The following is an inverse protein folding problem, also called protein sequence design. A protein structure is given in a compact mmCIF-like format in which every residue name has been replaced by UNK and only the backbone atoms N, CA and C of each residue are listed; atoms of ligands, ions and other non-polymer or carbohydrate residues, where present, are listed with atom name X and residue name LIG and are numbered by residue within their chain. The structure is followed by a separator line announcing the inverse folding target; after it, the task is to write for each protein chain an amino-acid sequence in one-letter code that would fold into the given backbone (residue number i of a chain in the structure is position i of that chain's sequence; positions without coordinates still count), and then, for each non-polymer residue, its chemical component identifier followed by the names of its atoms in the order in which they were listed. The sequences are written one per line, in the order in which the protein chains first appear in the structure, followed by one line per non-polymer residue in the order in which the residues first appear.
data_IF_980523827918
#
_entry.id   IF_980523827918
#
_cell.length_a   1.000
_cell.length_b   1.000
_cell.length_c   1.000
_cell.angle_alpha   90.00
_cell.angle_beta   90.00
_cell.angle_gamma   90.00
#
_symmetry.space_group_name_H-M   'P 1'
#
loop_
_entity.id
_entity.type
_entity.pdbx_description
1 polymer ?
#
# COMPACT_ATOMS: atom_id res chain seq x y z
N UNK A 1 -16.33 4.10 31.01
CA UNK A 1 -16.87 4.50 30.06
C UNK A 1 -17.02 3.37 29.02
N UNK A 2 -18.90 3.71 29.65
CA UNK A 2 -19.83 2.81 28.69
C UNK A 2 -19.88 2.82 27.30
N UNK A 3 -19.79 1.87 26.41
CA UNK A 3 -20.28 2.33 24.79
C UNK A 3 -18.81 1.80 24.30
N UNK A 4 -18.38 0.84 24.14
CA UNK A 4 -16.97 0.50 23.58
C UNK A 4 -17.13 0.96 21.74
N UNK A 5 -15.95 2.29 21.64
CA UNK A 5 -15.31 2.30 20.55
C UNK A 5 -14.42 2.88 20.14
N UNK A 6 -13.82 3.26 21.75
CA UNK A 6 -12.62 3.71 21.76
C UNK A 6 -11.67 3.26 22.77
N UNK A 7 -10.40 3.31 22.71
CA UNK A 7 -9.40 3.10 23.73
C UNK A 7 -8.48 4.39 24.32
N UNK A 8 -9.44 4.74 25.38
CA UNK A 8 -9.14 6.11 26.17
C UNK A 8 -7.63 6.08 27.29
N UNK A 9 -6.84 7.28 27.71
CA UNK A 9 -6.27 7.71 29.20
C UNK A 9 -7.07 7.03 30.02
N UNK A 10 -6.43 6.39 30.80
CA UNK A 10 -6.96 6.13 32.25
C UNK A 10 -7.27 7.33 33.02
N UNK A 11 -6.87 8.59 32.54
CA UNK A 11 -6.98 9.99 33.65
C UNK A 11 -7.78 10.74 33.07
N UNK A 12 -8.71 10.79 32.57
CA UNK A 12 -9.48 11.48 31.60
C UNK A 12 -10.65 12.27 32.29
N UNK A 13 -10.71 11.60 33.66
CA UNK A 13 -10.95 12.59 34.72
C UNK A 13 -10.62 13.77 35.09
N UNK A 14 -9.00 13.89 34.83
CA UNK A 14 -8.28 15.10 34.94
C UNK A 14 -8.13 15.75 33.74
N UNK A 15 -8.85 15.78 32.54
CA UNK A 15 -8.39 16.07 31.75
C UNK A 15 -8.28 15.93 30.24
N UNK A 16 -7.86 14.55 30.63
CA UNK A 16 -6.91 13.99 29.46
C UNK A 16 -7.60 13.21 28.22
N UNK A 17 -7.90 14.12 27.19
CA UNK A 17 -8.99 13.58 25.97
C UNK A 17 -8.25 13.01 25.22
N UNK A 18 -7.34 12.30 25.08
CA UNK A 18 -6.70 11.62 24.32
C UNK A 18 -7.25 9.69 24.25
N UNK A 19 -7.39 10.09 23.35
CA UNK A 19 -8.15 8.07 22.93
C UNK A 19 -8.23 8.18 21.35
N UNK A 20 -7.49 6.58 21.66
CA UNK A 20 -7.40 5.97 19.87
C UNK A 20 -9.01 5.51 19.44
N UNK A 21 -9.36 5.91 18.37
CA UNK A 21 -10.60 4.58 18.06
C UNK A 21 -10.50 3.31 17.65
N UNK A 22 -10.73 2.34 17.85
CA UNK A 22 -11.24 0.55 17.61
C UNK A 22 -11.12 0.37 16.24
N UNK A 23 -11.70 1.59 15.25
CA UNK A 23 -11.90 1.05 13.96
C UNK A 23 -11.26 2.52 13.34
N UNK A 24 -10.64 2.32 12.36
CA UNK A 24 -9.96 3.43 11.78
C UNK A 24 -10.22 3.29 9.80
N UNK A 25 -10.43 3.97 9.10
CA UNK A 25 -11.00 3.66 7.87
C UNK A 25 -11.65 2.41 7.71
N UNK A 26 -12.77 2.17 8.48
CA UNK A 26 -13.33 0.46 8.30
C UNK A 26 -12.99 -0.56 8.78
N UNK A 27 -11.73 -0.37 9.42
CA UNK A 27 -10.66 -1.57 9.59
C UNK A 27 -10.59 -0.89 11.03
N UNK A 28 -10.85 -2.40 11.84
CA UNK A 28 -10.40 -2.99 13.26
C UNK A 28 -9.09 -2.95 13.61
N UNK A 29 -9.17 -1.90 14.46
CA UNK A 29 -6.98 -1.88 15.28
C UNK A 29 -7.25 -2.80 16.68
N UNK A 30 -6.51 -4.03 16.47
CA UNK A 30 -5.99 -4.84 17.75
C UNK A 30 -5.20 -4.20 18.41
N UNK A 31 -5.18 -4.61 19.48
CA UNK A 31 -4.79 -4.46 21.33
C UNK A 31 -3.25 -4.08 20.40
N UNK A 32 -2.95 -5.06 20.11
CA UNK A 32 -1.42 -4.93 19.60
C UNK A 32 -1.29 -3.90 18.76
N UNK A 33 -1.87 -3.83 17.69
CA UNK A 33 -1.43 -2.16 17.11
C UNK A 33 -1.61 -1.07 18.27
N UNK A 34 -2.22 -0.90 18.58
CA UNK A 34 -2.54 -0.25 19.98
C UNK A 34 -1.42 0.47 20.80
N UNK A 35 -0.78 -1.20 21.48
CA UNK A 35 0.36 -1.61 21.88
C UNK A 35 1.78 -0.57 21.46
N UNK A 36 1.95 -0.85 20.05
CA UNK A 36 2.96 -0.98 18.81
C UNK A 36 2.30 0.99 19.06
N UNK A 37 1.38 1.30 18.75
CA UNK A 37 1.05 2.96 18.51
C UNK A 37 1.91 3.72 20.41
N UNK A 38 1.52 3.64 21.25
CA UNK A 38 1.86 3.68 22.38
C UNK A 38 3.07 3.88 22.65
N UNK A 39 4.10 2.21 22.47
CA UNK A 39 5.62 2.10 22.71
C UNK A 39 6.25 2.75 21.64
N UNK A 40 6.21 2.51 20.02
CA UNK A 40 6.68 2.71 19.18
C UNK A 40 6.33 4.07 18.50
N UNK A 41 5.15 4.46 18.66
CA UNK A 41 4.64 5.55 17.89
C UNK A 41 4.40 5.52 16.70
N UNK A 42 4.00 4.13 16.31
CA UNK A 42 3.66 3.45 15.02
C UNK A 42 3.36 1.86 14.78
N UNK A 43 2.57 1.59 14.10
CA UNK A 43 2.10 0.20 14.39
C UNK A 43 2.79 -0.94 13.09
N UNK A 44 2.34 -1.69 12.95
CA UNK A 44 2.95 -2.70 11.62
C UNK A 44 2.10 -2.66 10.59
N UNK A 45 2.29 -2.93 9.41
CA UNK A 45 1.40 -2.90 8.20
C UNK A 45 -0.01 -3.70 8.06
N UNK A 46 -1.00 -2.20 8.87
CA UNK A 46 -2.19 -3.29 8.65
C UNK A 46 -3.05 -3.13 7.23
N UNK A 47 -3.11 -4.25 6.50
CA UNK A 47 -4.09 -4.07 5.30
C UNK A 47 -5.42 -4.15 5.62
N UNK A 48 -6.00 -3.58 4.42
CA UNK A 48 -7.78 -3.79 4.27
C UNK A 48 -8.52 -2.27 4.71
N UNK A 49 -7.45 -1.40 5.00
CA UNK A 49 -8.40 0.10 4.96
C UNK A 49 -9.04 0.25 4.17
N UNK A 50 -10.08 0.95 4.21
CA UNK A 50 -10.89 1.01 2.87
C UNK A 50 -11.13 2.77 2.40
N UNK A 51 -10.70 3.63 1.40
CA UNK A 51 -11.34 4.69 0.79
C UNK A 51 -12.55 4.70 1.26
N UNK A 52 -12.70 6.18 0.84
CA UNK A 52 -13.94 6.42 0.06
C UNK A 52 -14.67 6.59 -0.50
N UNK A 53 -13.92 5.87 -1.66
CA UNK A 53 -14.75 5.52 -3.01
C UNK A 53 -14.63 4.17 -3.28
N UNK A 54 -14.31 3.20 -1.99
CA UNK A 54 -14.17 1.91 -1.79
C UNK A 54 -13.00 0.93 -1.48
N UNK A 55 -12.15 1.48 -2.43
CA UNK A 55 -10.83 0.78 -2.96
C UNK A 55 -10.11 1.21 -1.21
N UNK A 56 -9.31 -0.62 -1.11
CA UNK A 56 -8.88 -0.97 -0.05
C UNK A 56 -7.49 -0.78 -0.01
N UNK A 57 -6.30 -0.26 0.61
CA UNK A 57 -5.28 0.04 0.97
C UNK A 57 -5.10 -0.57 2.38
N UNK A 58 -3.16 -0.79 2.53
CA UNK A 58 -2.75 -1.00 3.51
C UNK A 58 -1.35 -0.16 4.11
N UNK A 59 -1.67 0.35 5.20
CA UNK A 59 -0.96 1.27 5.62
C UNK A 59 -0.89 0.95 7.29
N UNK A 60 0.39 1.74 7.69
CA UNK A 60 1.09 1.48 8.93
C UNK A 60 0.18 2.76 9.66
N UNK A 61 -0.81 2.73 11.33
CA UNK A 61 -0.66 3.73 11.72
C UNK A 61 0.47 4.62 11.94
N UNK A 62 0.54 5.93 12.77
CA UNK A 62 1.38 7.05 13.44
C UNK A 62 0.85 7.60 14.00
N UNK A 63 1.81 8.03 15.53
CA UNK A 63 1.11 9.24 16.11
C UNK A 63 1.55 10.29 16.17
N UNK A 64 0.88 11.39 15.71
CA UNK A 64 1.85 12.74 15.59
C UNK A 64 1.93 13.73 16.75
N UNK A 65 2.68 14.41 16.85
CA UNK A 65 3.29 15.31 17.62
C UNK A 65 1.82 16.01 18.29
N UNK A 66 0.73 16.16 17.72
CA UNK A 66 -0.58 16.40 18.11
C UNK A 66 -1.57 15.65 18.61
N UNK A 67 -0.94 14.70 19.34
CA UNK A 67 -1.85 13.33 19.93
C UNK A 67 -2.77 12.60 18.79
N UNK A 68 -2.95 13.23 17.96
CA UNK A 68 -3.70 12.62 16.82
C UNK A 68 -3.19 11.29 15.66
N UNK A 69 -4.24 10.08 15.36
CA UNK A 69 -3.27 9.34 14.71
C UNK A 69 -3.47 9.38 13.17
N UNK A 70 -2.67 9.07 12.32
CA UNK A 70 -2.57 9.75 11.55
C UNK A 70 -2.10 8.16 10.41
N UNK A 71 -2.78 8.04 9.27
CA UNK A 71 -1.68 7.39 8.69
C UNK A 71 -0.83 7.53 8.32
N UNK A 72 0.32 6.17 8.48
CA UNK A 72 1.82 7.46 7.68
C UNK A 72 1.66 7.59 6.62
N UNK A 73 1.83 9.01 5.93
CA UNK A 73 2.16 9.12 4.13
C UNK A 73 2.80 8.34 3.60
N UNK A 74 3.66 7.46 4.43
CA UNK A 74 4.54 6.61 4.28
C UNK A 74 3.99 5.32 4.10
N UNK A 75 3.31 4.84 3.49
CA UNK A 75 2.22 3.85 3.09
C UNK A 75 2.14 3.69 1.47
N UNK A 76 2.08 5.07 0.93
CA UNK A 76 3.09 5.27 0.06
C UNK A 76 4.23 5.17 -0.46
N UNK A 77 5.17 5.23 1.03
CA UNK A 77 6.18 4.92 0.92
C UNK A 77 7.19 3.45 1.39
N UNK A 78 6.23 2.08 0.91
CA UNK A 78 6.85 1.13 1.05
C UNK A 78 7.02 1.54 -0.23
N UNK A 79 8.71 0.48 -0.24
CA UNK A 79 9.43 0.35 -1.40
C UNK A 79 8.94 -0.85 -1.84
N UNK A 80 8.77 -1.08 -2.96
CA UNK A 80 8.25 -2.33 -3.60
C UNK A 80 9.40 -3.45 -4.06
N UNK A 81 10.52 -2.57 -4.37
CA UNK A 81 11.97 -2.87 -5.18
C UNK A 81 12.37 -1.79 -5.14
N UNK A 82 13.84 -1.88 -5.99
CA UNK A 82 14.64 -0.77 -6.70
C UNK A 82 14.18 -1.15 -8.22
N UNK A 83 14.16 1.13 -8.72
CA UNK A 83 14.10 1.56 -9.61
C UNK A 83 14.61 0.99 -10.73
N UNK A 84 14.58 -0.05 -11.80
CA UNK A 84 15.60 -0.54 -12.72
C UNK A 84 16.33 0.62 -13.12
N UNK A 85 15.81 1.68 -13.41
CA UNK A 85 16.60 2.80 -14.66
C UNK A 85 17.28 3.60 -13.58
N UNK A 86 17.24 3.96 -11.96
CA UNK A 86 18.04 4.96 -11.71
C UNK A 86 18.13 4.54 -9.96
N UNK A 87 17.52 3.04 -9.27
CA UNK A 87 17.86 2.66 -8.14
C UNK A 87 17.49 3.35 -7.12
N UNK A 88 16.28 4.29 -7.95
CA UNK A 88 15.19 5.11 -6.50
C UNK A 88 14.18 3.55 -6.21
N UNK A 89 13.43 4.07 -5.19
CA UNK A 89 12.48 3.04 -4.50
C UNK A 89 11.02 3.17 -5.24
N UNK A 90 10.46 2.44 -5.68
CA UNK A 90 9.30 2.24 -6.28
C UNK A 90 8.28 2.06 -5.43
N UNK A 91 7.49 2.82 -5.86
CA UNK A 91 6.26 3.17 -4.59
C UNK A 91 4.52 2.98 -5.14
N UNK A 92 4.17 2.79 -4.00
CA UNK A 92 2.45 2.08 -4.66
C UNK A 92 2.03 3.65 -4.71
N UNK A 93 1.68 4.12 -5.89
CA UNK A 93 0.53 5.38 -6.25
C UNK A 93 -0.55 4.70 -6.04
N UNK A 94 -1.40 5.46 -6.48
CA UNK A 94 -3.34 5.57 -6.85
C UNK A 94 -3.52 4.85 -7.77
N UNK A 95 -3.23 5.13 -9.25
CA UNK A 95 -3.70 4.45 -10.79
C UNK A 95 -1.83 3.46 -10.76
N UNK A 96 -0.81 3.83 -10.22
CA UNK A 96 0.17 3.02 -10.36
C UNK A 96 1.32 2.66 -9.51
N UNK A 97 2.15 1.85 -10.04
CA UNK A 97 3.71 1.85 -8.93
C UNK A 97 4.80 3.09 -9.50
N UNK A 98 5.39 3.39 -9.10
CA UNK A 98 6.26 4.52 -9.59
C UNK A 98 7.48 4.79 -9.02
N UNK A 99 8.54 5.45 -9.23
CA UNK A 99 9.83 5.65 -8.98
C UNK A 99 9.46 7.02 -7.90
N UNK A 100 10.52 6.83 -7.10
CA UNK A 100 10.48 7.90 -5.43
C UNK A 100 11.01 9.22 -6.46
N UNK A 101 12.15 9.12 -7.37
CA UNK A 101 12.99 10.03 -7.85
C UNK A 101 11.72 10.72 -9.09
N UNK A 102 11.04 10.43 -9.24
CA UNK A 102 9.91 10.64 -10.22
C UNK A 102 10.49 12.60 -10.78
N UNK A 103 9.86 13.23 -9.37
CA UNK A 103 10.45 14.86 -9.49
C UNK A 103 11.58 14.97 -10.10
N UNK A 104 12.52 14.20 -9.68
CA UNK A 104 14.40 14.61 -10.12
C UNK A 104 14.12 13.45 -11.57
N UNK A 105 13.04 13.72 -12.65
CA UNK A 105 13.08 13.06 -13.80
C UNK A 105 13.09 11.87 -14.82
N UNK A 106 12.74 11.04 -12.61
CA UNK A 106 12.83 9.86 -13.61
C UNK A 106 11.74 8.87 -14.16
N UNK A 107 11.42 8.38 -15.12
CA UNK A 107 9.96 8.25 -15.47
C UNK A 107 9.70 6.85 -15.58
N UNK A 108 10.21 5.77 -14.86
CA UNK A 108 9.70 4.42 -14.44
C UNK A 108 8.16 4.50 -13.64
N UNK A 109 7.38 3.81 -14.24
CA UNK A 109 6.02 3.55 -13.90
C UNK A 109 5.07 2.15 -14.52
N UNK A 110 4.76 1.57 -14.01
CA UNK A 110 4.16 0.88 -13.83
C UNK A 110 2.35 0.59 -13.66
N UNK A 111 1.53 0.66 -14.30
CA UNK A 111 0.08 0.33 -14.29
C UNK A 111 -0.45 -0.39 -13.67
N UNK A 112 -1.02 0.03 -12.18
CA UNK A 112 -1.76 -0.93 -11.45
C UNK A 112 -3.00 -2.32 -12.73
N UNK A 113 -3.43 -1.47 -13.70
CA UNK A 113 -4.52 -2.25 -14.51
C UNK A 113 -3.81 -1.96 -15.56
N UNK A 114 -4.05 -3.84 -16.44
CA UNK A 114 -2.70 -3.91 -17.71
C UNK A 114 -3.97 -4.62 -18.10
N UNK A 115 -4.19 -4.69 -19.18
CA UNK A 115 -5.48 -5.54 -20.04
C UNK A 115 -6.73 -6.14 -19.09
N UNK A 116 -7.08 -5.04 -18.43
CA UNK A 116 -8.33 -4.93 -17.32
C UNK A 116 -8.10 -5.96 -16.10
N UNK A 117 -6.40 -6.07 -16.32
CA UNK A 117 -6.75 -6.76 -14.65
C UNK A 117 -5.60 -5.85 -13.71
N UNK A 118 -6.44 -5.86 -12.83
CA UNK A 118 -5.51 -5.56 -11.63
C UNK A 118 -3.64 -6.61 -11.05
N UNK A 119 -2.92 -5.36 -11.14
CA UNK A 119 -1.73 -5.99 -10.96
C UNK A 119 -1.69 -5.50 -9.27
N UNK A 120 -1.21 -6.77 -8.74
CA UNK A 120 -0.84 -6.90 -7.12
C UNK A 120 0.56 -6.49 -6.59
N UNK A 121 0.51 -5.60 -5.67
CA UNK A 121 1.67 -5.36 -5.04
C UNK A 121 3.23 -6.65 -4.59
N UNK A 122 2.18 -7.60 -4.75
CA UNK A 122 3.18 -9.05 -4.63
C UNK A 122 3.93 -9.20 -6.10
N UNK A 123 3.14 -9.17 -7.59
CA UNK A 123 3.57 -9.08 -8.38
C UNK A 123 4.43 -8.05 -8.91
N UNK A 124 4.47 -6.96 -8.63
CA UNK A 124 5.22 -6.20 -8.66
C UNK A 124 6.55 -6.58 -7.67
N UNK A 125 6.73 -6.92 -6.65
CA UNK A 125 7.85 -7.15 -6.02
C UNK A 125 8.49 -7.83 -6.26
N UNK A 126 7.69 -9.39 -7.54
CA UNK A 126 8.34 -10.57 -8.44
C UNK A 126 9.10 -10.13 -9.14
N UNK A 127 8.04 -9.11 -9.87
CA UNK A 127 8.85 -8.42 -11.18
C UNK A 127 9.79 -7.80 -11.13
N UNK A 128 10.53 -6.69 -10.11
CA UNK A 128 11.26 -6.21 -9.65
C UNK A 128 12.14 -6.62 -9.93
N UNK A 129 12.32 -8.33 -8.85
CA UNK A 129 13.51 -8.82 -8.40
C UNK A 129 13.83 -10.17 -9.33
N UNK A 130 12.67 -10.92 -9.98
CA UNK A 130 13.35 -11.62 -10.74
C UNK A 130 12.88 -11.16 -12.45
N UNK A 131 12.94 -10.33 -12.77
CA UNK A 131 12.42 -9.36 -13.96
C UNK A 131 11.27 -10.17 -14.67
N UNK A 132 10.68 -11.22 -13.67
CA UNK A 132 9.37 -11.86 -14.12
C UNK A 132 7.86 -11.77 -13.32
N UNK A 133 6.69 -11.94 -13.59
CA UNK A 133 5.80 -12.38 -12.63
C UNK A 133 5.33 -14.05 -12.94
N UNK A 134 4.68 -14.17 -11.48
CA UNK A 134 4.40 -15.65 -11.89
C UNK A 134 3.09 -15.45 -13.27
N UNK A 135 2.57 -16.66 -13.43
CA UNK A 135 1.07 -16.21 -14.28
C UNK A 135 -0.25 -15.85 -13.89
N UNK A 136 -0.10 -14.87 -14.13
CA UNK A 136 -1.90 -13.74 -14.02
C UNK A 136 -2.44 -14.32 -14.48
N UNK A 137 -3.70 -14.75 -14.09
CA UNK A 137 -4.92 -15.48 -14.42
C UNK A 137 -5.92 -14.38 -15.06
N UNK A 138 -6.35 -13.57 -15.79
CA UNK A 138 -7.91 -13.33 -16.49
C UNK A 138 -7.27 -11.96 -16.65
N UNK A 139 -6.42 -11.62 -17.25
CA UNK A 139 -6.08 -10.43 -18.71
C UNK A 139 -7.24 -10.69 -19.59
N UNK A 140 -7.62 -9.28 -20.30
CA UNK A 140 -8.97 -9.58 -21.04
C UNK A 140 -7.96 -8.91 -22.36
N UNK A 141 -8.15 -9.87 -23.52
CA UNK A 141 -7.69 -9.64 -25.03
C UNK A 141 -9.13 -8.59 -25.41
N UNK A 142 -8.70 -7.82 -26.59
CA UNK A 142 -9.46 -6.92 -27.22
C UNK A 142 -10.74 -7.53 -27.37
N UNK A 143 -10.94 -8.55 -28.16
CA UNK A 143 -11.97 -9.12 -28.55
C UNK A 143 -13.09 -9.92 -27.48
N UNK A 144 -12.43 -9.05 -26.08
CA UNK A 144 -12.99 -9.82 -24.49
C UNK A 144 -12.74 -11.38 -23.75
N UNK A 145 -12.09 -12.11 -24.88
CA UNK A 145 -11.68 -12.83 -24.28
C UNK A 145 -10.50 -13.40 -23.35
N UNK A 146 -10.64 -14.09 -21.99
CA UNK A 146 -9.60 -13.98 -21.21
C UNK A 146 -8.34 -14.94 -21.36
N UNK A 147 -7.03 -14.54 -20.70
CA UNK A 147 -6.07 -14.85 -21.16
C UNK A 147 -4.88 -15.16 -19.90
N UNK A 148 -4.31 -15.85 -19.60
CA UNK A 148 -3.25 -16.02 -18.74
C UNK A 148 -1.71 -16.22 -19.17
N UNK A 149 -1.19 -14.98 -18.47
CA UNK A 149 0.24 -14.53 -18.83
C UNK A 149 1.09 -14.31 -17.91
N UNK A 150 2.53 -13.91 -18.06
CA UNK A 150 3.14 -13.26 -16.94
C UNK A 150 3.76 -12.34 -17.60
N UNK A 151 3.53 -11.20 -16.98
CA UNK A 151 4.66 -9.66 -17.21
C UNK A 151 6.37 -10.04 -17.19
N UNK A 152 6.91 -9.87 -17.43
CA UNK A 152 8.17 -9.07 -18.16
C UNK A 152 8.55 -7.85 -17.99
N UNK A 153 9.78 -7.54 -17.43
CA UNK A 153 10.34 -6.07 -17.29
C UNK A 153 11.39 -5.96 -18.66
N UNK A 154 11.76 -5.76 -19.36
CA UNK A 154 12.45 -5.46 -20.41
C UNK A 154 13.63 -4.30 -19.61
N UNK A 155 14.62 -4.18 -20.44
CA UNK A 155 15.97 -3.55 -19.52
C UNK A 155 15.69 -1.77 -19.59
N UNK A 156 15.17 -1.15 -20.87
CA UNK A 156 14.25 0.36 -20.79
C UNK A 156 13.49 0.61 -19.81
N UNK A 157 13.14 -0.27 -18.53
CA UNK A 157 11.77 0.00 -17.87
C UNK A 157 10.36 -0.51 -18.68
N UNK A 158 10.53 -1.16 -19.60
CA UNK A 158 9.00 -1.17 -20.19
C UNK A 158 8.47 -2.78 -19.76
N UNK A 159 7.00 -2.77 -19.12
CA UNK A 159 6.86 -4.05 -19.05
C UNK A 159 5.76 -4.46 -20.05
N UNK A 160 6.15 -5.63 -20.06
CA UNK A 160 5.13 -6.30 -21.67
C UNK A 160 4.89 -7.49 -21.05
N UNK A 161 4.14 -8.57 -22.14
CA UNK A 161 3.59 -9.82 -21.74
C UNK A 161 4.78 -10.68 -22.25
N UNK A 162 5.06 -11.97 -21.03
CA UNK A 162 5.95 -12.91 -21.62
C UNK A 162 5.38 -13.72 -23.18
N UNK A 163 6.41 -13.10 -24.07
CA UNK A 163 6.07 -13.83 -25.22
C UNK A 163 6.57 -16.08 -25.13
N UNK A 164 5.90 -16.41 -25.89
CA UNK A 164 5.78 -18.02 -25.97
C UNK A 164 6.54 -18.28 -26.73
#
# INVERSE_FOLDING_TARGET
MKGKKVNGCSNWKNGCGFVIWKTIAKKSITSSNVKDLLNKKETSIIKGFKKKNGDKFSAKLILKKDNTIGFATSFNNISLGKCPLCDGNIMEGSKAYNCSNWKNGCKFVIWKNISNKSITPSNIKKLLSAGETNVIKGFKKKNGDDFNAKLILLKDGEVTFKKR
#
